data_IF_300747391534
#
_entry.id   IF_300747391534
#
_cell.length_a   1.000
_cell.length_b   1.000
_cell.length_c   1.000
_cell.angle_alpha   90.00
_cell.angle_beta   90.00
_cell.angle_gamma   90.00
#
_symmetry.space_group_name_H-M   'P 1'
#
loop_
_entity.id
_entity.type
_entity.pdbx_description
1 polymer ?
#
# COMPACT_ATOMS: atom_id res chain seq x y z
N UNK A 1 -8.58 21.78 -12.97
CA UNK A 1 -7.53 21.05 -13.54
C UNK A 1 -7.61 19.55 -14.58
N UNK A 2 -7.26 19.48 -15.54
CA UNK A 2 -7.14 18.45 -16.28
C UNK A 2 -5.98 17.31 -15.33
N UNK A 3 -6.66 16.28 -15.77
CA UNK A 3 -6.07 15.28 -14.61
C UNK A 3 -4.83 14.80 -15.05
N UNK A 4 -4.36 15.40 -16.06
CA UNK A 4 -2.47 14.47 -16.87
C UNK A 4 -2.01 16.25 -15.83
N UNK A 5 -2.57 17.14 -15.49
CA UNK A 5 -1.91 18.72 -14.90
C UNK A 5 -2.05 18.51 -13.44
N UNK A 6 -2.45 17.35 -13.07
CA UNK A 6 -2.38 16.79 -11.55
C UNK A 6 -1.31 16.78 -10.75
N UNK A 7 -0.86 17.77 -10.06
CA UNK A 7 0.11 17.42 -8.67
C UNK A 7 -0.16 17.71 -7.39
N UNK A 8 -0.26 16.98 -6.13
CA UNK A 8 -0.49 17.07 -5.03
C UNK A 8 0.05 18.56 -4.26
N UNK A 9 0.63 18.99 -4.89
CA UNK A 9 1.27 20.40 -4.37
C UNK A 9 0.39 21.65 -5.04
N UNK A 10 0.32 21.45 -6.61
CA UNK A 10 -0.89 22.48 -7.04
C UNK A 10 -2.39 22.48 -6.38
N UNK A 11 -2.65 21.05 -6.57
CA UNK A 11 -3.77 21.13 -5.61
C UNK A 11 -4.05 21.84 -4.00
N UNK A 12 -2.87 21.65 -2.97
CA UNK A 12 -2.66 22.01 -1.53
C UNK A 12 -2.64 23.41 -1.89
N UNK A 13 -1.82 24.26 -2.96
CA UNK A 13 -1.71 25.41 -3.04
C UNK A 13 -3.20 26.46 -3.28
N UNK A 14 -3.74 25.62 -4.92
CA UNK A 14 -4.96 26.59 -5.36
C UNK A 14 -5.98 26.04 -3.98
N UNK A 15 -6.19 25.34 -2.74
CA UNK A 15 -7.53 25.17 -2.08
C UNK A 15 -6.88 25.67 -0.82
N UNK A 16 -5.81 26.12 -0.60
CA UNK A 16 -5.16 26.54 0.98
C UNK A 16 -5.10 25.56 1.97
N UNK A 17 -4.42 24.07 1.38
CA UNK A 17 -4.86 22.62 2.14
C UNK A 17 -3.27 22.84 2.88
N UNK A 18 -3.33 22.95 4.32
CA UNK A 18 -2.30 22.36 5.12
C UNK A 18 -2.91 20.64 5.01
N UNK A 19 -0.95 19.82 4.41
CA UNK A 19 -1.26 18.62 4.61
C UNK A 19 -0.29 17.87 5.45
N UNK A 20 -1.05 17.45 6.63
CA UNK A 20 -0.79 16.78 8.24
C UNK A 20 -0.25 15.76 7.72
N UNK A 21 0.69 14.95 7.43
CA UNK A 21 1.48 13.25 7.32
C UNK A 21 1.57 13.36 8.88
N UNK A 22 0.45 12.59 9.42
CA UNK A 22 0.01 12.24 10.85
C UNK A 22 0.87 10.94 10.52
N UNK A 23 2.35 10.48 10.74
CA UNK A 23 3.15 9.70 11.22
C UNK A 23 2.45 9.33 12.35
N UNK A 24 1.95 8.32 12.85
CA UNK A 24 1.45 7.81 13.88
C UNK A 24 3.03 7.02 14.35
N UNK A 25 2.68 7.27 15.61
CA UNK A 25 3.87 6.62 16.53
C UNK A 25 3.50 4.89 16.23
N UNK A 26 4.66 4.37 15.40
CA UNK A 26 4.14 2.80 15.45
C UNK A 26 4.55 2.81 16.47
N UNK A 27 3.92 2.16 17.20
CA UNK A 27 4.12 1.29 18.79
C UNK A 27 4.64 0.33 18.21
N UNK A 28 5.65 -0.24 19.14
CA UNK A 28 6.79 -1.71 18.91
C UNK A 28 6.11 -2.53 18.69
N UNK A 29 5.76 -2.72 16.89
CA UNK A 29 4.92 -3.91 16.84
C UNK A 29 5.30 -5.00 17.11
N UNK A 30 5.25 -6.04 18.10
CA UNK A 30 6.03 -7.60 17.60
C UNK A 30 5.61 -8.22 16.66
N UNK A 31 6.99 -8.47 16.07
CA UNK A 31 6.78 -8.90 14.53
C UNK A 31 5.53 -10.49 14.41
N UNK A 32 4.61 -10.84 13.48
CA UNK A 32 3.78 -11.75 12.79
C UNK A 32 4.43 -12.28 12.18
N UNK A 33 4.66 -13.25 12.24
CA UNK A 33 4.50 -14.14 10.85
C UNK A 33 3.57 -14.04 10.12
N UNK A 34 3.85 -14.27 8.32
CA UNK A 34 2.47 -14.53 7.46
C UNK A 34 2.23 -16.00 7.39
N UNK A 35 0.96 -15.71 7.27
CA UNK A 35 -0.16 -17.37 7.04
C UNK A 35 1.04 -18.27 6.13
N UNK A 36 0.50 -19.67 6.20
CA UNK A 36 0.76 -20.58 5.10
C UNK A 36 0.10 -19.93 4.05
N UNK A 37 -0.99 -19.55 4.07
CA UNK A 37 -2.14 -18.91 2.87
C UNK A 37 -0.83 -17.95 2.06
N UNK A 38 -1.01 -16.92 2.92
CA UNK A 38 -0.27 -15.41 2.34
C UNK A 38 1.20 -15.56 2.00
N UNK A 39 2.17 -17.05 2.55
CA UNK A 39 3.07 -17.33 2.22
C UNK A 39 2.97 -17.93 0.88
N UNK A 40 2.00 -18.52 0.38
CA UNK A 40 1.96 -19.28 -0.66
C UNK A 40 1.84 -18.38 -2.44
N UNK A 41 0.78 -17.40 -1.81
CA UNK A 41 0.05 -16.33 -2.66
C UNK A 41 1.70 -15.61 -3.10
N UNK A 42 2.07 -15.15 -2.21
CA UNK A 42 3.29 -14.26 -1.90
C UNK A 42 4.13 -15.01 -3.18
N UNK A 43 4.72 -16.15 -2.83
CA UNK A 43 5.58 -16.78 -3.40
C UNK A 43 5.11 -17.10 -4.96
N UNK A 44 4.16 -17.52 -5.73
CA UNK A 44 3.16 -16.73 -7.01
C UNK A 44 3.42 -16.09 -7.57
N UNK A 45 3.12 -14.80 -6.59
CA UNK A 45 2.41 -13.28 -7.42
C UNK A 45 4.14 -12.56 -7.30
N UNK A 46 5.09 -12.66 -6.30
CA UNK A 46 5.86 -11.58 -6.42
C UNK A 46 7.22 -12.04 -7.52
N UNK A 47 7.02 -13.04 -8.29
CA UNK A 47 7.80 -13.03 -9.39
C UNK A 47 7.33 -12.20 -10.86
N UNK A 48 5.64 -12.78 -10.56
CA UNK A 48 5.13 -11.76 -11.70
C UNK A 48 5.53 -10.24 -11.73
N UNK A 49 5.25 -9.72 -10.39
CA UNK A 49 5.36 -8.46 -10.30
C UNK A 49 6.56 -7.36 -9.94
N UNK A 50 7.53 -7.84 -9.83
CA UNK A 50 8.81 -7.60 -9.48
C UNK A 50 9.47 -7.39 -11.23
N UNK A 51 9.27 -6.15 -11.63
CA UNK A 51 10.53 -6.04 -12.73
C UNK A 51 9.23 -5.68 -14.63
N UNK A 52 8.26 -5.81 -14.31
CA UNK A 52 7.01 -5.85 -15.14
C UNK A 52 5.58 -5.30 -15.09
N UNK A 53 5.51 -5.30 -13.59
CA UNK A 53 4.01 -4.25 -13.98
C UNK A 53 3.06 -3.03 -13.49
N UNK A 54 2.20 -3.14 -13.60
CA UNK A 54 1.48 -1.47 -13.56
C UNK A 54 1.69 -1.18 -12.03
N UNK A 55 1.47 0.00 -11.49
CA UNK A 55 1.03 0.03 -9.91
C UNK A 55 -0.09 -0.86 -9.82
N UNK A 56 -1.20 -0.85 -10.61
CA UNK A 56 -2.42 -1.58 -10.49
C UNK A 56 -2.19 -3.04 -10.29
N UNK A 57 -1.13 -3.92 -10.93
CA UNK A 57 -0.41 -5.62 -10.83
C UNK A 57 0.27 -5.02 -9.33
N UNK A 58 0.80 -4.66 -8.88
CA UNK A 58 1.15 -4.24 -7.39
C UNK A 58 0.43 -3.92 -6.31
N UNK A 59 -0.56 -3.25 -6.53
CA UNK A 59 -1.83 -3.01 -5.69
C UNK A 59 -2.67 -4.75 -5.57
N UNK A 60 -2.62 -5.38 -6.65
CA UNK A 60 -4.02 -6.28 -6.06
C UNK A 60 -3.01 -7.62 -5.61
N UNK A 61 -1.61 -7.46 -6.56
CA UNK A 61 -0.71 -9.08 -6.20
C UNK A 61 -0.26 -8.98 -4.96
N UNK A 62 0.38 -7.75 -4.06
CA UNK A 62 0.80 -8.06 -3.46
C UNK A 62 0.60 -6.91 -2.14
N UNK A 63 0.20 -5.89 -2.33
CA UNK A 63 -0.37 -5.11 -0.67
C UNK A 63 -1.69 -5.28 -0.61
N UNK A 64 -3.01 -5.80 -1.56
CA UNK A 64 -4.52 -6.53 -1.05
C UNK A 64 -3.94 -7.47 -0.21
N UNK A 65 -3.71 -8.46 -0.69
CA UNK A 65 -3.29 -10.21 0.29
C UNK A 65 -2.81 -9.65 1.77
N UNK A 66 -2.16 -8.69 1.43
CA UNK A 66 -0.94 -8.48 3.23
C UNK A 66 -2.04 -7.92 3.66
N UNK A 67 -2.72 -6.92 3.19
CA UNK A 67 -3.81 -6.05 4.13
C UNK A 67 -4.99 -6.43 4.32
N UNK A 68 -5.26 -7.77 3.75
CA UNK A 68 -6.28 -8.62 4.37
C UNK A 68 -6.23 -9.46 5.31
N UNK A 69 -4.82 -9.97 5.44
CA UNK A 69 -3.81 -10.94 6.34
C UNK A 69 -4.18 -10.02 7.18
N UNK A 70 -3.41 -8.72 7.28
CA UNK A 70 -3.23 -8.00 8.69
C UNK A 70 -4.80 -7.57 8.82
N UNK A 71 -5.46 -7.33 8.55
CA UNK A 71 -6.76 -7.00 8.80
C UNK A 71 -7.12 -8.31 9.84
N UNK A 72 -7.30 -9.30 9.46
CA UNK A 72 -7.94 -10.81 9.58
C UNK A 72 -6.87 -11.21 11.29
N UNK A 73 -5.98 -10.58 11.28
CA UNK A 73 -4.85 -10.65 12.66
C UNK A 73 -4.80 -9.72 13.73
N UNK A 74 -5.17 -8.24 12.94
CA UNK A 74 -5.50 -7.32 13.92
C UNK A 74 -7.15 -6.84 14.42
N UNK A 75 -8.20 -7.08 13.38
CA UNK A 75 -9.36 -6.92 13.79
C UNK A 75 -10.36 -7.83 14.77
#
# INVERSE_FOLDING_TARGET
MAYESFTLDTFKAQFGLTYTQTSGARDVISPIAPSVTLTAILKRHVPLVVGRTSGKGRSEFLVAPILTEVRDILD
#
